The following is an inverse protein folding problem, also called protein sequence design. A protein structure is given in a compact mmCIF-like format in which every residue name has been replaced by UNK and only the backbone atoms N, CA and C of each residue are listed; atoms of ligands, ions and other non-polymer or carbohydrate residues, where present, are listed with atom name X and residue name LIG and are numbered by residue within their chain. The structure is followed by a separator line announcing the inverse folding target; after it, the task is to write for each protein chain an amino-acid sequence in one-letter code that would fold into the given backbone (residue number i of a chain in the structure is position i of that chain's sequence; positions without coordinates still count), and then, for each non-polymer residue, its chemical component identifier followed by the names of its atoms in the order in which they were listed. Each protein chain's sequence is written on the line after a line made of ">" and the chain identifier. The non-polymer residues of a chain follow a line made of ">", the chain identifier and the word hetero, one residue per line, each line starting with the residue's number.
data_IF_045237679831
#
_entry.id   IF_045237679831
#
_cell.length_a   1.000
_cell.length_b   1.000
_cell.length_c   1.000
_cell.angle_alpha   90.00
_cell.angle_beta   90.00
_cell.angle_gamma   90.00
#
_symmetry.space_group_name_H-M   'P 1'
#
loop_
_entity.id
_entity.type
_entity.pdbx_description
1 polymer ?
#
# COMPACT_ATOMS: atom_id res chain seq x y z
N UNK A 1 -9.39 13.15 50.21
CA UNK A 1 -10.15 12.65 48.82
C UNK A 1 -8.96 13.99 48.18
N UNK A 2 -8.86 15.02 48.39
CA UNK A 2 -7.82 16.31 47.57
C UNK A 2 -6.92 15.72 47.24
N UNK A 3 -5.87 15.05 48.40
CA UNK A 3 -5.07 14.91 48.35
C UNK A 3 -4.65 13.87 47.44
N UNK A 4 -5.31 12.86 47.15
CA UNK A 4 -5.41 11.94 46.40
C UNK A 4 -5.79 12.07 44.91
N UNK A 5 -6.06 12.89 44.55
CA UNK A 5 -6.42 13.69 43.55
C UNK A 5 -5.31 14.18 43.06
N UNK A 6 -5.09 15.38 43.76
CA UNK A 6 -3.65 15.79 43.49
C UNK A 6 -2.15 14.65 43.02
N UNK A 7 -2.25 13.79 43.92
CA UNK A 7 -0.89 12.58 43.70
C UNK A 7 -1.31 12.52 42.20
N UNK A 8 -2.56 11.91 41.84
CA UNK A 8 -3.19 11.39 40.75
C UNK A 8 -2.59 12.18 39.57
N UNK A 9 -2.70 13.67 39.70
CA UNK A 9 -2.72 14.63 38.73
C UNK A 9 -0.99 14.57 38.50
N UNK A 10 0.08 14.59 39.85
CA UNK A 10 1.75 14.21 39.25
C UNK A 10 1.69 13.20 38.70
N UNK A 11 0.88 11.98 39.14
CA UNK A 11 1.33 10.80 38.69
C UNK A 11 0.99 11.14 36.75
N UNK A 12 0.02 11.56 36.49
CA UNK A 12 -0.28 11.90 35.28
C UNK A 12 0.50 12.71 34.63
N UNK A 13 1.45 13.73 35.47
CA UNK A 13 1.76 14.62 34.11
C UNK A 13 3.50 14.15 34.15
N UNK A 14 4.24 13.47 35.54
CA UNK A 14 5.02 12.49 35.12
C UNK A 14 4.78 11.52 33.79
N UNK A 15 3.27 10.88 33.80
CA UNK A 15 3.52 9.56 32.61
C UNK A 15 3.73 10.64 31.65
N UNK A 16 2.78 11.82 30.85
CA UNK A 16 2.91 12.29 30.16
C UNK A 16 4.14 13.11 29.50
N UNK A 17 4.65 13.25 31.02
CA UNK A 17 6.57 13.82 30.52
C UNK A 17 7.41 12.41 29.95
N UNK A 18 6.96 11.51 30.54
CA UNK A 18 7.82 10.33 30.25
C UNK A 18 7.42 9.88 29.11
N UNK A 19 6.14 9.83 28.60
CA UNK A 19 5.66 9.55 27.07
C UNK A 19 5.91 10.44 26.08
N UNK A 20 6.52 11.87 26.27
CA UNK A 20 6.98 12.54 25.41
C UNK A 20 8.58 12.73 25.29
N UNK A 21 9.04 12.07 26.46
CA UNK A 21 10.85 11.76 25.99
C UNK A 21 10.66 10.02 25.51
N UNK A 22 9.87 9.49 25.88
CA UNK A 22 9.87 7.86 24.90
C UNK A 22 9.45 8.30 23.48
N UNK A 23 9.16 9.58 22.90
CA UNK A 23 8.56 9.77 21.53
C UNK A 23 9.79 10.31 21.03
N UNK A 24 10.62 11.52 21.95
CA UNK A 24 11.82 11.76 21.31
C UNK A 24 12.70 11.34 20.85
N UNK A 25 13.01 10.42 22.04
CA UNK A 25 14.07 9.30 21.79
C UNK A 25 13.72 8.42 20.76
N UNK A 26 12.68 8.05 20.40
CA UNK A 26 12.12 7.03 18.96
C UNK A 26 12.06 7.99 17.68
N UNK A 27 11.89 8.99 17.80
CA UNK A 27 12.31 9.68 16.35
C UNK A 27 13.60 10.22 16.10
N UNK A 28 14.49 9.80 17.40
CA UNK A 28 15.73 10.42 16.93
C UNK A 28 16.59 9.08 16.49
N UNK A 29 16.23 8.13 17.35
CA UNK A 29 16.78 6.46 16.38
C UNK A 29 15.93 6.24 15.51
N UNK A 30 14.69 6.97 14.61
CA UNK A 30 14.33 6.25 13.62
C UNK A 30 15.21 7.57 12.54
N UNK A 31 15.43 8.94 12.95
CA UNK A 31 16.89 9.71 12.32
C UNK A 31 17.97 8.89 12.22
N UNK A 32 18.60 8.07 12.96
CA UNK A 32 19.95 7.34 13.12
C UNK A 32 19.90 6.69 12.31
N UNK A 33 18.80 5.60 12.24
CA UNK A 33 18.44 4.22 11.18
C UNK A 33 18.40 4.91 9.80
N UNK A 34 17.96 6.01 9.23
CA UNK A 34 17.69 6.76 8.08
C UNK A 34 18.76 7.23 7.30
N UNK A 35 19.70 8.32 8.12
CA UNK A 35 21.19 8.35 8.33
C UNK A 35 22.07 7.03 7.88
N UNK A 36 22.08 5.78 8.82
CA UNK A 36 22.82 4.53 8.13
C UNK A 36 22.13 4.01 6.81
N UNK A 37 20.55 3.71 6.57
CA UNK A 37 20.28 3.81 5.26
C UNK A 37 20.76 4.41 3.95
N UNK A 38 21.11 5.90 4.15
CA UNK A 38 21.14 6.30 2.94
C UNK A 38 22.78 6.54 2.99
N UNK A 39 23.67 6.23 4.25
CA UNK A 39 25.21 5.76 3.88
C UNK A 39 25.14 4.49 2.71
N UNK A 40 24.51 3.05 3.68
CA UNK A 40 24.22 2.69 2.41
C UNK A 40 24.20 2.73 1.16
N UNK A 41 23.04 2.94 0.45
CA UNK A 41 22.52 3.86 -0.45
C UNK A 41 24.17 4.43 -1.40
N UNK A 42 24.67 5.29 -0.35
CA UNK A 42 25.65 6.24 -1.32
C UNK A 42 27.24 4.74 -1.39
N UNK A 43 27.12 4.23 -1.13
CA UNK A 43 27.97 3.26 -1.40
C UNK A 43 27.49 2.14 -2.30
N UNK A 44 26.50 2.07 -2.44
CA UNK A 44 25.72 1.19 -3.80
C UNK A 44 25.93 1.93 -4.70
N UNK A 45 25.12 2.85 -4.72
CA UNK A 45 25.20 4.27 -5.76
C UNK A 45 26.76 4.64 -6.13
N UNK A 46 28.15 4.36 -5.70
CA UNK A 46 29.43 4.55 -5.98
C UNK A 46 29.92 3.45 -6.26
N UNK A 47 29.58 2.34 -5.99
CA UNK A 47 29.79 0.89 -6.71
C UNK A 47 28.94 0.81 -8.00
N UNK A 48 27.80 1.48 -8.33
CA UNK A 48 27.71 1.51 -10.13
C UNK A 48 28.11 3.14 -10.49
N UNK A 49 28.53 3.59 -10.01
CA UNK A 49 29.67 4.82 -10.94
C UNK A 49 30.52 3.96 -11.29
N UNK A 50 31.58 3.23 -9.81
CA UNK A 50 32.64 2.76 -10.24
C UNK A 50 32.69 1.50 -11.47
N UNK A 51 31.36 0.51 -11.60
CA UNK A 51 30.79 -0.11 -12.79
C UNK A 51 30.71 0.84 -14.05
N UNK A 52 30.45 1.59 -14.26
CA UNK A 52 30.16 2.45 -14.90
C UNK A 52 31.56 3.36 -15.66
N UNK A 53 32.20 3.14 -15.06
CA UNK A 53 34.21 3.51 -15.37
C UNK A 53 34.28 2.91 -16.52
N UNK A 54 34.37 3.57 -17.64
CA UNK A 54 35.41 2.97 -19.03
C UNK A 54 36.49 1.68 -18.42
N UNK A 55 37.12 1.72 -17.79
CA UNK A 55 37.76 0.28 -17.36
C UNK A 55 36.87 -1.20 -16.87
N UNK A 56 35.95 -0.76 -15.62
CA UNK A 56 35.31 -1.93 -15.64
C UNK A 56 34.22 -2.22 -17.00
N UNK A 57 33.53 -1.14 -17.41
CA UNK A 57 32.42 -0.84 -18.57
C UNK A 57 32.66 -1.93 -19.52
N UNK A 58 34.00 -2.21 -19.85
CA UNK A 58 34.01 -2.95 -21.39
C UNK A 58 34.17 -4.51 -21.12
N UNK A 59 34.28 -4.73 -19.67
CA UNK A 59 34.14 -6.17 -19.15
C UNK A 59 32.67 -6.95 -19.30
N UNK A 60 31.86 -5.54 -18.98
CA UNK A 60 30.10 -6.18 -19.41
C UNK A 60 29.87 -5.74 -20.63
N UNK A 61 28.57 -6.91 -21.08
CA UNK A 61 28.01 -7.44 -22.27
C UNK A 61 26.87 -5.94 -22.15
N UNK A 62 26.43 -5.36 -23.48
CA UNK A 62 25.82 -4.47 -23.94
C UNK A 62 24.47 -4.79 -22.88
N UNK A 63 23.72 -5.60 -22.74
CA UNK A 63 22.70 -5.94 -21.77
C UNK A 63 23.28 -5.53 -20.18
N UNK A 64 24.04 -6.56 -19.56
CA UNK A 64 24.44 -5.86 -18.27
C UNK A 64 24.91 -4.77 -18.25
N UNK A 65 25.46 -3.86 -19.19
CA UNK A 65 25.44 -2.16 -19.39
C UNK A 65 24.52 -1.55 -18.83
N UNK A 66 23.28 -1.49 -19.87
CA UNK A 66 21.83 -1.50 -20.03
C UNK A 66 21.23 -1.37 -18.39
N UNK A 67 21.59 -2.81 -17.86
CA UNK A 67 20.75 -3.11 -16.20
C UNK A 67 22.00 -2.16 -15.58
N UNK A 68 22.94 -2.22 -15.36
CA UNK A 68 23.53 -0.90 -14.56
C UNK A 68 23.67 0.26 -14.16
N UNK A 69 22.95 0.80 -15.99
CA UNK A 69 22.38 2.01 -15.78
C UNK A 69 21.28 2.20 -15.06
N UNK A 70 19.92 1.49 -15.44
CA UNK A 70 18.91 1.20 -14.32
C UNK A 70 18.74 1.32 -13.46
N UNK A 71 19.83 0.18 -12.67
CA UNK A 71 19.95 0.15 -11.23
C UNK A 71 20.63 1.23 -10.41
N UNK A 72 21.61 1.88 -11.49
CA UNK A 72 22.32 3.42 -10.60
C UNK A 72 21.34 4.48 -10.71
N UNK A 73 20.59 4.16 -11.43
CA UNK A 73 19.73 5.58 -11.37
C UNK A 73 18.19 5.11 -10.32
N UNK A 74 18.00 3.99 -10.65
CA UNK A 74 16.99 3.56 -9.04
C UNK A 74 17.45 3.54 -7.60
N UNK A 75 18.21 3.36 -7.57
CA UNK A 75 19.24 3.76 -6.76
C UNK A 75 19.58 5.09 -5.93
N UNK A 76 19.86 6.07 -7.09
CA UNK A 76 20.18 7.23 -6.81
C UNK A 76 18.82 8.06 -6.69
N UNK A 77 17.21 7.46 -7.22
CA UNK A 77 15.70 8.01 -6.74
C UNK A 77 15.84 7.70 -5.16
N UNK A 78 15.92 6.15 -4.98
CA UNK A 78 15.64 6.17 -3.73
C UNK A 78 16.51 6.86 -2.27
N UNK A 79 17.23 7.13 -3.00
CA UNK A 79 18.30 7.78 -1.91
C UNK A 79 18.07 9.18 -2.10
N UNK A 80 17.45 9.41 -2.68
CA UNK A 80 17.27 11.50 -2.87
C UNK A 80 16.23 11.33 -2.11
N UNK A 81 15.34 10.27 -2.44
CA UNK A 81 13.73 10.33 -1.69
C UNK A 81 14.19 10.14 0.31
N UNK A 82 14.92 9.16 0.65
CA UNK A 82 15.73 9.58 2.08
C UNK A 82 15.76 10.55 2.24
N UNK A 83 16.54 11.26 1.77
CA UNK A 83 16.96 12.41 1.99
C UNK A 83 16.45 13.51 2.16
N UNK A 84 15.29 13.51 1.28
CA UNK A 84 14.49 14.90 1.23
C UNK A 84 13.57 14.34 2.72
N UNK A 85 13.43 13.17 2.90
CA UNK A 85 12.80 12.73 4.37
C UNK A 85 13.68 13.08 5.44
N UNK A 86 14.64 12.93 5.24
CA UNK A 86 15.18 13.25 6.86
C UNK A 86 15.65 14.62 6.73
N UNK A 87 15.64 15.66 5.73
CA UNK A 87 15.94 17.20 5.11
C UNK A 87 14.17 17.37 5.54
N UNK A 88 13.69 16.73 5.65
CA UNK A 88 12.06 17.32 6.14
C UNK A 88 11.60 17.30 7.88
N UNK A 89 12.33 16.10 8.44
CA UNK A 89 12.00 16.02 9.88
C UNK A 89 13.41 17.10 10.55
N UNK A 90 15.01 17.27 9.89
CA UNK A 90 15.44 18.58 10.41
C UNK A 90 14.77 19.79 10.30
N UNK A 91 13.68 20.32 9.44
CA UNK A 91 13.21 21.54 9.25
C UNK A 91 12.15 21.83 9.77
N UNK A 92 11.48 20.17 10.59
CA UNK A 92 10.32 20.67 11.28
C UNK A 92 10.70 21.08 12.97
N UNK A 93 12.28 20.14 13.19
CA UNK A 93 12.72 20.53 14.36
C UNK A 93 13.38 21.88 14.88
N UNK A 94 13.58 22.35 13.67
CA UNK A 94 13.80 24.00 13.79
C UNK A 94 13.15 25.01 14.01
N UNK A 95 12.12 24.50 14.26
CA UNK A 95 10.85 25.52 14.19
C UNK A 95 10.26 25.28 15.38
N UNK A 96 10.82 24.83 16.20
CA UNK A 96 10.04 24.38 17.57
C UNK A 96 11.02 25.22 19.10
N UNK A 97 11.90 25.98 18.45
CA UNK A 97 12.96 26.78 19.43
C UNK A 97 13.13 28.08 19.43
N UNK A 98 11.66 28.93 20.15
CA UNK A 98 12.29 30.60 20.01
C UNK A 98 11.30 30.71 21.33
N UNK A 99 11.36 30.30 22.40
CA UNK A 99 10.82 31.34 23.78
C UNK A 99 12.27 31.08 24.97
N UNK A 100 13.13 32.11 25.42
CA UNK A 100 13.76 31.86 26.23
C UNK A 100 14.64 33.54 26.36
N UNK A 101 13.97 34.57 27.23
CA UNK A 101 14.34 35.58 27.40
C UNK A 101 15.15 35.78 29.17
N UNK A 102 16.09 35.91 29.04
CA UNK A 102 17.33 35.67 30.38
C UNK A 102 17.04 36.94 30.58
N UNK A 103 16.58 38.50 31.66
CA UNK A 103 16.65 39.55 31.73
C UNK A 103 17.07 38.84 33.32
N UNK A 104 18.48 40.29 33.23
CA UNK A 104 19.66 39.65 34.52
C UNK A 104 19.48 41.52 34.92
N UNK A 105 19.14 41.74 36.22
CA UNK A 105 19.15 42.44 37.11
C UNK A 105 20.50 42.99 37.48
N UNK A 106 20.99 44.13 37.32
CA UNK A 106 22.32 44.67 38.27
C UNK A 106 22.18 46.37 38.90
N UNK A 107 22.02 46.73 39.97
CA UNK A 107 22.19 48.13 40.07
C UNK A 107 23.35 48.94 39.91
N UNK A 108 22.48 50.17 40.04
CA UNK A 108 22.49 51.65 40.27
C UNK A 108 24.75 51.89 40.96
N UNK A 109 25.08 52.70 40.25
CA UNK A 109 26.39 53.70 40.43
C UNK A 109 26.48 54.07 39.40
N UNK A 110 26.22 54.56 38.11
CA UNK A 110 26.34 55.31 36.91
C UNK A 110 24.79 56.01 36.55
N UNK A 111 24.29 56.42 37.15
CA UNK A 111 22.94 57.00 37.33
C UNK A 111 22.72 58.22 36.08
N UNK A 112 23.83 58.51 35.98
CA UNK A 112 23.55 60.03 34.55
C UNK A 112 24.24 59.16 33.32
N UNK A 113 25.14 58.44 33.20
CA UNK A 113 25.71 58.05 31.71
C UNK A 113 25.26 56.83 31.90
N UNK A 114 24.53 55.72 32.45
CA UNK A 114 23.49 54.92 32.43
C UNK A 114 22.62 55.31 31.95
N UNK A 115 21.91 56.43 32.52
CA UNK A 115 20.17 56.88 32.03
C UNK A 115 20.31 57.81 30.42
N UNK A 116 22.14 58.52 29.81
CA UNK A 116 22.31 58.68 28.89
C UNK A 116 21.80 57.91 28.42
N UNK A 117 22.78 56.15 28.61
CA UNK A 117 23.49 55.30 27.83
C UNK A 117 21.89 54.67 27.37
N UNK A 118 20.80 54.55 28.27
CA UNK A 118 19.52 53.87 28.59
C UNK A 118 18.59 54.00 27.46
N UNK A 119 19.13 55.78 28.07
CA UNK A 119 17.73 56.28 26.33
C UNK A 119 18.56 56.41 25.10
N UNK A 120 19.80 56.29 25.08
CA UNK A 120 20.36 55.44 23.73
C UNK A 120 19.94 54.37 23.12
N UNK A 121 19.62 53.78 24.18
CA UNK A 121 19.83 52.23 23.99
C UNK A 121 18.35 52.11 23.60
N UNK A 122 17.13 52.75 24.15
CA UNK A 122 15.60 52.77 24.05
C UNK A 122 15.42 53.31 22.59
N UNK A 123 16.37 54.40 21.73
CA UNK A 123 16.09 54.92 20.54
C UNK A 123 16.65 53.87 19.81
N UNK A 124 17.35 53.63 20.02
CA UNK A 124 18.27 51.98 19.01
C UNK A 124 16.94 50.82 18.80
N UNK A 125 16.86 50.52 19.95
CA UNK A 125 15.62 49.81 19.96
C UNK A 125 14.16 49.83 19.43
N UNK A 126 14.15 51.19 19.69
CA UNK A 126 12.93 51.80 18.29
C UNK A 126 13.38 51.98 17.41
N UNK A 127 14.20 52.16 16.93
CA UNK A 127 14.83 52.27 15.49
C UNK A 127 14.80 50.52 14.65
N UNK A 128 15.51 49.92 15.74
CA UNK A 128 15.15 48.81 14.90
C UNK A 128 14.16 48.36 14.69
N UNK A 129 13.08 48.16 15.53
CA UNK A 129 11.51 48.20 15.55
C UNK A 129 10.96 48.44 14.34
N UNK A 130 11.72 49.76 14.13
CA UNK A 130 11.25 50.94 13.05
C UNK A 130 11.50 49.97 11.89
N UNK A 131 13.14 49.76 11.75
CA UNK A 131 13.19 49.28 10.53
C UNK A 131 12.41 47.28 10.02
N UNK A 132 12.39 47.03 11.03
CA UNK A 132 11.90 45.66 11.12
C UNK A 132 10.42 45.63 10.28
N UNK A 133 9.63 46.95 11.17
CA UNK A 133 8.38 47.06 10.65
C UNK A 133 8.53 47.65 9.22
N UNK A 134 9.54 48.39 8.90
CA UNK A 134 9.29 49.11 7.40
C UNK A 134 9.93 47.34 6.55
N UNK A 135 10.36 46.63 6.67
CA UNK A 135 10.95 45.98 5.86
C UNK A 135 10.07 44.53 5.58
N UNK A 136 9.01 44.47 7.11
CA UNK A 136 7.87 43.61 6.66
C UNK A 136 7.15 44.10 5.54
N UNK A 137 6.88 45.56 6.00
CA UNK A 137 5.41 46.17 4.73
C UNK A 137 6.59 46.49 3.49
N UNK A 138 7.49 46.19 3.28
CA UNK A 138 8.33 46.16 2.01
C UNK A 138 8.53 44.95 1.63
N UNK A 139 8.32 43.71 2.28
CA UNK A 139 7.90 42.25 1.84
C UNK A 139 6.27 42.05 1.55
N UNK A 140 5.30 42.66 2.25
CA UNK A 140 3.98 43.00 1.88
C UNK A 140 3.60 43.81 0.25
N UNK A 141 4.39 44.81 0.05
CA UNK A 141 4.23 45.11 -1.00
C UNK A 141 4.70 44.47 -2.17
N UNK A 142 6.27 43.16 -1.88
CA UNK A 142 6.67 42.50 -3.35
C UNK A 142 5.87 41.18 -3.43
N UNK A 143 4.70 41.19 -2.21
CA UNK A 143 4.01 40.22 -2.19
C UNK A 143 2.52 40.47 -3.07
N UNK A 144 2.05 41.09 -2.71
CA UNK A 144 0.86 41.96 -3.31
C UNK A 144 1.19 42.33 -4.89
N UNK A 145 2.16 42.67 -5.22
CA UNK A 145 2.93 43.13 -6.63
C UNK A 145 3.16 41.66 -7.61
N UNK A 146 3.21 40.65 -6.80
CA UNK A 146 3.91 39.49 -6.98
C UNK A 146 2.59 38.72 -7.30
N UNK A 147 0.83 39.21 -5.93
CA UNK A 147 -0.29 38.26 -6.47
C UNK A 147 -0.54 39.14 -7.83
N UNK A 148 -0.76 40.72 -8.24
CA UNK A 148 -1.14 41.05 -9.36
C UNK A 148 -0.41 40.37 -10.54
N UNK A 149 0.60 40.32 -10.35
CA UNK A 149 1.22 39.31 -11.36
C UNK A 149 0.88 38.25 -12.12
N UNK A 150 0.63 37.63 -11.01
CA UNK A 150 -0.32 36.24 -11.15
C UNK A 150 -1.61 36.26 -11.41
N UNK A 151 -2.75 37.04 -11.19
CA UNK A 151 -3.59 37.78 -11.94
C UNK A 151 -3.73 37.67 -13.09
N UNK A 152 -2.76 38.30 -13.64
CA UNK A 152 -2.77 38.54 -15.19
C UNK A 152 -2.23 37.20 -15.89
N UNK A 153 -1.84 36.11 -15.38
CA UNK A 153 -1.47 34.60 -15.51
C UNK A 153 -2.69 33.86 -15.79
N UNK A 154 -3.80 34.16 -15.55
CA UNK A 154 -4.76 32.97 -16.01
C UNK A 154 -4.83 32.44 -17.29
N UNK A 155 -4.12 33.25 -18.43
CA UNK A 155 -3.88 32.79 -19.82
C UNK A 155 -2.06 31.96 -19.40
N UNK A 156 -2.66 30.88 -18.83
CA UNK A 156 -1.24 29.91 -19.18
C UNK A 156 -1.60 28.85 -20.16
N UNK A 157 -0.61 29.32 -21.37
CA UNK A 157 -1.24 28.28 -22.72
C UNK A 157 -1.21 26.93 -22.24
N UNK A 158 -0.34 26.63 -20.73
CA UNK A 158 0.12 25.51 -20.41
C UNK A 158 -1.35 24.64 -19.62
N UNK A 159 -1.94 25.52 -19.29
CA UNK A 159 -3.25 25.12 -18.69
C UNK A 159 -4.38 24.70 -19.54
N UNK A 160 -4.06 25.47 -20.57
CA UNK A 160 -5.15 25.48 -21.61
C UNK A 160 -5.24 23.68 -22.62
N UNK A 161 -3.90 23.79 -22.71
CA UNK A 161 -3.28 22.64 -23.53
C UNK A 161 -3.94 21.18 -22.57
N UNK A 162 -3.49 21.66 -21.35
CA UNK A 162 -3.60 20.21 -20.27
C UNK A 162 -5.51 19.76 -20.59
N UNK A 163 -6.37 21.03 -20.18
CA UNK A 163 -7.50 20.91 -20.27
C UNK A 163 -7.71 20.58 -21.49
N UNK A 164 -7.44 20.48 -22.67
CA UNK A 164 -7.58 19.75 -24.07
C UNK A 164 -7.64 18.70 -24.11
N UNK A 165 -6.31 18.22 -23.48
CA UNK A 165 -5.90 16.90 -23.62
C UNK A 165 -7.02 15.84 -22.90
N UNK A 166 -7.56 16.09 -21.40
CA UNK A 166 -7.99 15.77 -20.49
C UNK A 166 -9.81 15.83 -21.17
N UNK A 167 -9.80 16.93 -21.95
CA UNK A 167 -11.50 16.78 -22.79
C UNK A 167 -11.08 15.60 -23.69
N UNK A 168 -10.19 15.40 -24.44
CA UNK A 168 -9.62 14.26 -25.41
C UNK A 168 -9.78 12.84 -24.83
N UNK A 169 -9.41 12.85 -23.72
CA UNK A 169 -9.53 11.78 -23.18
C UNK A 169 -10.57 11.61 -23.10
N UNK A 170 -11.92 12.21 -21.95
CA UNK A 170 -13.09 12.29 -21.87
C UNK A 170 -13.37 11.68 -22.66
N UNK A 171 -13.60 12.43 -23.70
CA UNK A 171 -14.41 12.28 -25.26
C UNK A 171 -13.83 10.96 -25.57
N UNK A 172 -12.46 10.37 -25.81
CA UNK A 172 -12.31 8.80 -25.85
C UNK A 172 -13.15 7.94 -25.09
N UNK A 173 -12.56 8.38 -23.53
CA UNK A 173 -13.65 6.94 -22.58
C UNK A 173 -14.94 6.68 -23.36
N UNK A 174 -15.45 8.31 -23.09
CA UNK A 174 -17.16 8.05 -23.50
C UNK A 174 -17.39 6.94 -24.67
N UNK A 175 -16.78 7.13 -26.24
CA UNK A 175 -17.23 6.42 -27.08
C UNK A 175 -16.38 4.77 -26.68
N UNK A 176 -15.75 4.81 -25.75
CA UNK A 176 -15.44 3.38 -25.37
C UNK A 176 -16.42 2.75 -24.76
N UNK A 177 -17.17 3.73 -23.73
CA UNK A 177 -18.57 2.93 -23.22
C UNK A 177 -19.63 2.90 -24.28
N UNK A 178 -19.79 3.34 -25.12
CA UNK A 178 -20.75 3.62 -25.80
C UNK A 178 -20.55 2.06 -26.55
N UNK A 179 -18.79 1.88 -26.68
CA UNK A 179 -18.41 0.71 -27.67
C UNK A 179 -19.20 -0.44 -26.78
N UNK A 180 -19.09 -0.88 -25.34
CA UNK A 180 -19.11 -1.84 -24.69
C UNK A 180 -20.24 -1.77 -24.30
N UNK A 181 -21.11 -1.12 -24.28
CA UNK A 181 -22.48 -1.08 -24.12
C UNK A 181 -23.33 -1.54 -25.19
N UNK A 182 -22.99 -1.24 -25.99
CA UNK A 182 -23.04 -1.86 -27.55
C UNK A 182 -23.29 -3.70 -27.55
N UNK A 183 -21.55 -4.21 -27.17
CA UNK A 183 -20.93 -5.49 -27.01
C UNK A 183 -21.87 -6.23 -25.79
N UNK A 184 -21.92 -5.85 -25.24
CA UNK A 184 -23.02 -6.21 -23.64
C UNK A 184 -24.50 -6.71 -24.38
N UNK A 185 -25.18 -5.85 -24.54
CA UNK A 185 -26.08 -6.15 -25.57
C UNK A 185 -26.48 -7.47 -26.93
N UNK A 186 -25.22 -7.16 -26.98
CA UNK A 186 -24.86 -8.37 -28.36
C UNK A 186 -24.85 -9.61 -27.38
N UNK A 187 -24.00 -9.58 -26.53
CA UNK A 187 -23.90 -10.52 -25.50
C UNK A 187 -25.17 -11.38 -25.33
N UNK A 188 -25.48 -10.40 -24.38
CA UNK A 188 -27.20 -10.52 -23.90
C UNK A 188 -27.96 -11.42 -24.99
N UNK A 189 -28.12 -11.04 -26.25
CA UNK A 189 -29.16 -11.57 -27.38
C UNK A 189 -28.50 -12.83 -27.43
N UNK A 190 -26.82 -13.14 -27.72
CA UNK A 190 -26.92 -14.65 -27.38
C UNK A 190 -26.90 -15.63 -26.46
N UNK A 191 -26.72 -14.84 -25.30
CA UNK A 191 -27.02 -15.91 -24.31
C UNK A 191 -28.68 -16.13 -23.97
N UNK A 192 -29.29 -15.46 -24.84
CA UNK A 192 -30.89 -15.61 -24.86
C UNK A 192 -31.17 -17.01 -25.75
N UNK A 193 -30.60 -16.81 -26.61
CA UNK A 193 -30.11 -17.70 -27.80
C UNK A 193 -29.98 -18.68 -27.52
N UNK A 194 -28.78 -18.96 -26.88
CA UNK A 194 -28.19 -20.33 -26.21
C UNK A 194 -29.68 -21.01 -25.09
N UNK A 195 -29.70 -20.22 -24.47
CA UNK A 195 -30.87 -20.78 -23.27
C UNK A 195 -32.13 -21.27 -24.10
N UNK A 196 -32.55 -20.71 -25.20
CA UNK A 196 -33.52 -21.43 -25.68
C UNK A 196 -33.60 -22.78 -26.87
N UNK A 197 -32.19 -22.78 -26.98
CA UNK A 197 -31.21 -23.97 -27.44
C UNK A 197 -31.22 -24.58 -26.87
N UNK A 198 -30.71 -25.05 -25.62
CA UNK A 198 -30.53 -25.64 -24.29
C UNK A 198 -31.78 -26.26 -24.02
N UNK A 199 -32.91 -25.20 -24.23
CA UNK A 199 -34.19 -25.72 -23.62
C UNK A 199 -34.55 -27.04 -24.78
N UNK A 200 -34.50 -26.89 -26.20
CA UNK A 200 -34.94 -27.76 -27.15
C UNK A 200 -33.97 -29.02 -27.51
N UNK A 201 -32.90 -28.57 -26.86
CA UNK A 201 -31.91 -29.71 -26.70
C UNK A 201 -32.73 -31.01 -25.06
N UNK A 202 -32.65 -29.97 -24.03
CA UNK A 202 -33.05 -30.81 -23.16
C UNK A 202 -34.33 -31.24 -23.11
N UNK A 203 -35.18 -30.67 -23.77
CA UNK A 203 -36.72 -31.33 -24.57
C UNK A 203 -36.25 -32.60 -25.63
N UNK A 204 -35.27 -32.59 -26.64
CA UNK A 204 -34.84 -33.52 -27.48
C UNK A 204 -34.33 -35.21 -26.21
N UNK A 205 -33.59 -34.47 -25.40
CA UNK A 205 -33.25 -35.51 -24.07
C UNK A 205 -34.47 -36.54 -23.89
N UNK A 206 -34.88 -35.44 -23.28
CA UNK A 206 -36.53 -36.28 -22.50
C UNK A 206 -37.24 -37.35 -23.25
N UNK A 207 -37.66 -36.93 -24.78
CA UNK A 207 -37.91 -37.87 -25.52
C UNK A 207 -37.26 -38.91 -26.58
N UNK A 208 -35.96 -38.75 -26.06
CA UNK A 208 -34.90 -40.06 -26.07
C UNK A 208 -35.08 -40.90 -24.82
N UNK A 209 -35.67 -40.52 -23.54
CA UNK A 209 -35.46 -41.00 -22.39
C UNK A 209 -36.42 -42.23 -22.46
N UNK A 210 -37.68 -41.41 -22.64
CA UNK A 210 -39.15 -41.82 -23.12
C UNK A 210 -38.65 -43.24 -23.51
N UNK A 211 -38.70 -42.66 -25.15
CA UNK A 211 -38.02 -43.66 -26.05
C UNK A 211 -37.43 -45.42 -25.45
N UNK A 212 -36.20 -44.65 -24.75
CA UNK A 212 -34.99 -45.89 -24.18
C UNK A 212 -36.51 -46.53 -22.82
N UNK A 213 -37.07 -45.87 -22.12
CA UNK A 213 -37.86 -46.39 -21.14
C UNK A 213 -38.84 -47.31 -21.33
N UNK A 214 -39.59 -46.80 -23.04
CA UNK A 214 -40.57 -48.09 -23.41
C UNK A 214 -39.63 -49.28 -24.41
N UNK A 215 -38.16 -48.99 -24.57
CA UNK A 215 -37.50 -50.35 -25.12
C UNK A 215 -36.81 -51.24 -23.99
N UNK A 216 -36.78 -50.60 -22.97
CA UNK A 216 -36.51 -51.48 -21.91
C UNK A 216 -37.24 -52.20 -21.21
N UNK A 217 -38.36 -52.32 -21.37
CA UNK A 217 -39.77 -52.80 -20.91
C UNK A 217 -39.96 -54.50 -21.70
N UNK A 218 -39.35 -54.62 -22.90
CA UNK A 218 -39.00 -55.59 -23.93
C UNK A 218 -38.18 -56.43 -23.51
N UNK A 219 -36.47 -56.57 -22.41
CA UNK A 219 -35.74 -57.42 -22.60
C UNK A 219 -34.77 -57.01 -21.74
N UNK A 220 -35.10 -57.97 -20.63
CA UNK A 220 -34.33 -58.23 -19.41
C UNK A 220 -34.66 -59.40 -18.41
N UNK A 221 -34.82 -60.58 -18.93
CA UNK A 221 -35.14 -62.22 -18.62
C UNK A 221 -33.05 -62.64 -17.72
N UNK A 222 -33.04 -62.45 -16.76
CA UNK A 222 -31.58 -63.35 -15.96
C UNK A 222 -30.65 -62.69 -15.41
N UNK A 223 -30.08 -62.97 -14.50
CA UNK A 223 -28.70 -63.11 -13.86
C UNK A 223 -27.84 -62.34 -14.05
N UNK A 224 -28.02 -61.96 -11.83
CA UNK A 224 -26.60 -62.04 -11.29
C UNK A 224 -25.12 -62.21 -11.54
N UNK A 225 -24.56 -60.97 -11.07
CA UNK A 225 -23.21 -60.68 -10.57
C UNK A 225 -23.15 -59.63 -9.61
N UNK A 226 -22.11 -59.97 -8.49
CA UNK A 226 -21.96 -58.97 -7.26
C UNK A 226 -20.64 -58.37 -7.02
N UNK A 227 -21.27 -56.75 -7.21
CA UNK A 227 -20.15 -55.90 -6.61
C UNK A 227 -20.83 -54.86 -6.22
N UNK A 228 -20.61 -54.35 -4.64
CA UNK A 228 -20.80 -53.36 -3.60
C UNK A 228 -20.35 -52.02 -4.53
N UNK A 229 -21.56 -51.25 -5.37
CA UNK A 229 -20.85 -50.05 -5.48
C UNK A 229 -20.67 -49.00 -4.05
N UNK A 230 -20.04 -48.35 -3.65
CA UNK A 230 -20.36 -47.93 -2.41
C UNK A 230 -20.82 -46.31 -2.75
N UNK A 231 -21.94 -46.18 -2.06
CA UNK A 231 -22.75 -44.80 -1.87
C UNK A 231 -21.86 -44.07 -1.44
N UNK A 232 -21.48 -43.03 -1.96
CA UNK A 232 -20.52 -41.91 -1.00
C UNK A 232 -21.64 -40.58 -1.32
N UNK A 233 -22.88 -40.16 -0.32
CA UNK A 233 -23.36 -39.32 0.03
C UNK A 233 -22.98 -37.70 -0.27
N UNK A 234 -23.23 -37.07 -1.08
CA UNK A 234 -23.15 -35.68 -1.06
C UNK A 234 -22.67 -35.16 0.27
N UNK A 235 -21.77 -34.78 0.69
CA UNK A 235 -20.95 -34.40 1.77
C UNK A 235 -20.77 -33.04 1.12
N UNK A 236 -21.08 -31.76 1.75
CA UNK A 236 -20.92 -30.73 1.13
C UNK A 236 -18.99 -30.81 1.94
N UNK A 237 -18.16 -30.18 0.99
CA UNK A 237 -16.54 -29.80 1.08
C UNK A 237 -16.79 -28.85 2.49
N UNK A 238 -17.56 -28.14 2.79
CA UNK A 238 -17.58 -27.57 4.25
C UNK A 238 -18.32 -27.99 5.05
N UNK A 239 -17.68 -28.40 6.33
CA UNK A 239 -18.71 -29.07 7.10
C UNK A 239 -18.92 -28.23 8.62
N UNK A 240 -18.59 -27.08 8.71
CA UNK A 240 -19.04 -26.01 9.74
C UNK A 240 -18.71 -24.97 9.67
N UNK A 241 -19.41 -23.92 10.11
CA UNK A 241 -19.35 -22.45 9.63
C UNK A 241 -17.80 -21.82 10.22
N UNK A 242 -17.01 -22.24 10.99
CA UNK A 242 -15.75 -21.95 11.87
C UNK A 242 -14.90 -22.62 10.38
N UNK A 243 -15.32 -23.55 9.81
CA UNK A 243 -14.33 -23.88 8.17
C UNK A 243 -14.56 -22.74 7.27
N UNK A 244 -15.72 -22.62 6.92
CA UNK A 244 -15.98 -21.51 6.46
C UNK A 244 -15.73 -20.22 6.15
N UNK A 245 -15.31 -19.64 7.53
CA UNK A 245 -14.94 -18.48 7.94
C UNK A 245 -12.98 -18.39 7.66
N UNK A 246 -13.04 -19.70 8.09
CA UNK A 246 -11.34 -19.93 7.82
C UNK A 246 -11.08 -19.93 6.30
N UNK A 247 -11.69 -20.63 5.45
CA UNK A 247 -11.82 -20.02 4.12
C UNK A 247 -11.59 -18.64 3.35
N UNK A 248 -12.79 -17.85 3.98
CA UNK A 248 -12.61 -16.93 3.67
C UNK A 248 -11.57 -15.81 4.00
N UNK A 249 -10.97 -16.06 5.25
CA UNK A 249 -9.71 -15.48 6.33
C UNK A 249 -8.47 -15.75 4.68
N UNK A 250 -8.20 -17.34 4.78
CA UNK A 250 -7.13 -17.76 3.87
C UNK A 250 -7.65 -17.33 2.51
N UNK A 251 -8.03 -16.88 1.90
CA UNK A 251 -8.69 -16.23 0.65
C UNK A 251 -8.31 -15.14 0.79
N UNK A 252 -8.52 -14.58 1.27
CA UNK A 252 -8.20 -13.12 1.07
C UNK A 252 -6.43 -12.75 1.80
N UNK A 253 -6.05 -13.41 2.74
CA UNK A 253 -4.69 -13.43 2.83
C UNK A 253 -4.02 -14.19 1.44
N UNK A 254 -4.04 -15.30 0.89
CA UNK A 254 -3.90 -15.84 -0.19
C UNK A 254 -3.67 -14.67 -1.73
N UNK A 255 -4.77 -14.35 -1.81
CA UNK A 255 -5.61 -13.19 -2.72
C UNK A 255 -4.53 -12.09 -2.81
N UNK A 256 -3.43 -11.51 -1.89
CA UNK A 256 -2.40 -10.16 -1.54
C UNK A 256 -1.04 -11.16 -1.70
N UNK A 257 -0.63 -12.45 -1.72
CA UNK A 257 0.28 -13.28 -2.15
C UNK A 257 0.44 -14.14 -3.40
N UNK A 258 1.06 -13.09 -4.44
CA UNK A 258 0.87 -13.46 -6.03
C UNK A 258 1.96 -14.98 -6.16
N UNK A 259 2.90 -15.24 -5.23
CA UNK A 259 3.42 -16.24 -5.41
C UNK A 259 3.08 -17.43 -4.29
N UNK A 260 1.73 -17.11 -3.56
CA UNK A 260 1.55 -18.20 -2.90
C UNK A 260 2.70 -18.40 -0.94
N UNK A 261 2.05 -19.03 -0.35
CA UNK A 261 2.70 -19.00 0.90
C UNK A 261 2.85 -20.27 1.39
N UNK A 262 3.67 -20.34 2.34
CA UNK A 262 4.05 -22.26 3.09
C UNK A 262 3.07 -22.10 4.14
N UNK A 263 2.41 -23.57 4.38
CA UNK A 263 1.63 -23.45 5.48
C UNK A 263 1.90 -23.56 7.09
N UNK A 264 3.04 -23.07 7.03
CA UNK A 264 3.50 -22.84 8.51
C UNK A 264 3.55 -20.63 7.94
N UNK A 265 3.76 -20.45 7.26
CA UNK A 265 3.17 -18.64 7.30
C UNK A 265 1.85 -18.74 7.49
N UNK A 266 1.01 -19.45 6.28
CA UNK A 266 -0.62 -19.11 6.90
C UNK A 266 -0.74 -19.00 8.41
N UNK A 267 -0.63 -20.41 8.87
CA UNK A 267 -0.98 -20.66 9.84
C UNK A 267 -0.31 -19.71 10.85
N UNK A 268 0.59 -18.87 10.99
CA UNK A 268 1.04 -17.74 11.96
C UNK A 268 0.51 -16.53 11.58
N UNK A 269 0.04 -16.64 10.61
CA UNK A 269 -0.69 -15.03 10.40
C UNK A 269 -2.33 -15.74 11.07
N UNK A 270 -2.61 -16.92 11.19
CA UNK A 270 -4.06 -17.67 11.57
C UNK A 270 -3.85 -17.71 12.77
N UNK A 271 -2.93 -17.60 13.68
CA UNK A 271 -2.32 -17.52 15.42
C UNK A 271 -2.60 -16.33 15.84
N UNK A 272 -2.69 -15.05 15.01
CA UNK A 272 -2.65 -14.32 15.70
C UNK A 272 -3.94 -13.52 15.97
N UNK A 273 -4.77 -14.49 15.13
CA UNK A 273 -6.60 -14.45 15.05
C UNK A 273 -7.01 -15.18 16.36
N UNK A 274 -6.60 -16.97 16.01
CA UNK A 274 -7.18 -17.31 17.03
C UNK A 274 -5.75 -18.49 17.14
N UNK A 275 -5.17 -18.55 18.38
CA UNK A 275 -4.42 -19.50 18.72
C UNK A 275 -4.97 -20.90 19.04
N UNK A 276 -6.02 -21.19 18.82
CA UNK A 276 -6.54 -22.66 18.45
C UNK A 276 -6.47 -23.44 17.57
N UNK A 277 -6.09 -22.65 16.18
CA UNK A 277 -6.26 -23.17 14.88
C UNK A 277 -4.81 -24.50 14.96
N UNK A 278 -4.84 -25.44 14.65
CA UNK A 278 -4.49 -26.41 14.29
C UNK A 278 -3.08 -26.69 12.92
N UNK A 279 -2.69 -26.22 12.74
CA UNK A 279 -1.87 -26.84 11.15
C UNK A 279 -2.70 -27.83 10.12
N UNK A 280 -2.31 -28.74 10.78
CA UNK A 280 -3.12 -30.12 10.20
C UNK A 280 -4.31 -30.17 9.62
N UNK A 281 -5.71 -29.12 10.58
CA UNK A 281 -7.02 -28.95 9.96
C UNK A 281 -6.62 -27.93 8.67
N UNK A 282 -6.03 -27.41 8.96
CA UNK A 282 -5.84 -26.30 7.66
C UNK A 282 -5.26 -26.51 6.88
N UNK A 283 -4.36 -27.57 6.68
CA UNK A 283 -4.09 -28.20 5.62
C UNK A 283 -4.89 -29.27 4.90
N UNK A 284 -5.60 -29.79 5.85
CA UNK A 284 -6.77 -30.99 5.26
C UNK A 284 -7.87 -29.79 4.87
N UNK A 285 -8.48 -28.80 5.42
CA UNK A 285 -9.64 -27.77 5.05
C UNK A 285 -9.05 -27.16 3.61
N UNK A 286 -8.04 -27.25 3.38
CA UNK A 286 -7.49 -26.36 1.50
C UNK A 286 -7.36 -27.97 1.40
N UNK A 287 -6.80 -28.77 1.15
CA UNK A 287 -6.59 -30.09 0.50
C UNK A 287 -8.15 -30.33 0.18
N UNK A 288 -9.35 -30.37 0.80
CA UNK A 288 -10.89 -30.76 0.49
C UNK A 288 -10.99 -29.72 -0.45
N UNK A 289 -10.53 -28.60 -0.42
CA UNK A 289 -10.91 -27.72 -1.27
C UNK A 289 -9.92 -27.20 -2.62
N UNK A 290 -9.39 -28.30 -3.71
CA UNK A 290 -8.77 -27.93 -4.89
C UNK A 290 -9.12 -27.08 -5.49
N UNK A 291 -11.03 -26.81 -5.72
CA UNK A 291 -10.78 -25.33 -6.87
C UNK A 291 -10.59 -23.91 -5.87
N UNK A 292 -10.38 -23.90 -4.88
CA UNK A 292 -10.41 -23.00 -4.31
C UNK A 292 -8.91 -22.71 -3.79
N UNK A 293 -8.04 -23.71 -3.71
CA UNK A 293 -6.64 -23.58 -3.07
C UNK A 293 -5.83 -24.87 -3.56
N UNK A 294 -4.55 -24.45 -4.65
CA UNK A 294 -3.83 -25.27 -4.86
C UNK A 294 -2.73 -25.07 -4.40
N UNK A 295 -1.94 -26.26 -4.16
CA UNK A 295 -0.73 -26.31 -3.81
C UNK A 295 -0.07 -26.78 -5.09
N UNK A 296 1.14 -26.33 -4.70
CA UNK A 296 2.05 -25.91 -6.22
C UNK A 296 3.63 -25.62 -5.41
N UNK A 297 4.47 -26.31 -6.02
CA UNK A 297 5.61 -26.68 -5.68
C UNK A 297 6.67 -25.52 -6.26
N UNK A 298 7.25 -24.81 -5.57
CA UNK A 298 7.82 -23.71 -5.80
C UNK A 298 9.94 -23.83 -5.70
N UNK A 299 10.66 -23.56 -6.70
CA UNK A 299 11.86 -23.44 -7.31
C UNK A 299 12.37 -24.84 -7.75
N UNK A 300 13.99 -24.83 -7.35
CA UNK A 300 14.38 -25.95 -7.98
C UNK A 300 16.01 -26.66 -7.47
N UNK A 301 15.90 -27.78 -7.35
CA UNK A 301 16.71 -28.83 -6.35
C UNK A 301 16.36 -28.34 -4.79
N UNK A 302 17.45 -27.80 -4.36
CA UNK A 302 17.55 -27.57 -2.21
C UNK A 302 16.68 -26.66 -2.44
N UNK A 303 16.02 -25.90 -2.67
CA UNK A 303 15.13 -24.51 -2.67
C UNK A 303 13.90 -24.93 -3.29
N UNK A 304 13.47 -26.41 -2.66
CA UNK A 304 11.94 -26.92 -3.35
C UNK A 304 11.01 -26.61 -2.28
N UNK A 305 10.02 -25.41 -2.29
CA UNK A 305 9.14 -25.00 -1.57
C UNK A 305 7.77 -25.26 -1.71
N UNK A 306 7.23 -25.63 -0.62
CA UNK A 306 5.79 -26.34 -0.81
C UNK A 306 4.76 -25.09 -0.85
N UNK A 307 3.84 -24.25 -1.52
CA UNK A 307 3.39 -23.32 -1.31
C UNK A 307 1.71 -23.48 -2.14
N UNK A 308 1.38 -22.73 -0.98
CA UNK A 308 -0.40 -22.49 -0.94
C UNK A 308 -0.78 -21.56 -2.10
N UNK A 309 -1.87 -21.68 -3.30
CA UNK A 309 -1.92 -20.27 -3.70
C UNK A 309 -3.65 -20.09 -3.86
N UNK A 310 -4.21 -19.65 -4.09
CA UNK A 310 -5.64 -18.63 -4.71
C UNK A 310 -5.96 -19.21 -5.60
N UNK A 311 -6.92 -20.20 -6.16
CA UNK A 311 -7.11 -20.19 -7.65
C UNK A 311 -8.93 -20.01 -7.52
N UNK A 312 -9.79 -19.61 -6.68
CA UNK A 312 -11.05 -19.82 -7.16
C UNK A 312 -11.87 -18.72 -7.84
N UNK A 313 -11.24 -17.58 -8.68
CA UNK A 313 -11.06 -16.86 -9.59
C UNK A 313 -10.88 -17.38 -11.12
N UNK A 314 -9.77 -18.81 -10.92
CA UNK A 314 -9.68 -19.17 -12.26
C UNK A 314 -10.64 -20.07 -12.96
N UNK A 315 -11.53 -21.00 -11.87
CA UNK A 315 -12.87 -21.31 -12.37
C UNK A 315 -13.96 -20.77 -12.86
N UNK A 316 -13.88 -19.57 -12.92
CA UNK A 316 -14.63 -18.44 -13.32
C UNK A 316 -14.63 -18.16 -14.68
N UNK A 317 -12.82 -18.72 -15.57
CA UNK A 317 -13.08 -17.95 -16.65
C UNK A 317 -12.94 -19.31 -17.52
N UNK A 318 -13.37 -20.49 -17.19
CA UNK A 318 -13.73 -21.51 -17.91
C UNK A 318 -15.45 -21.84 -18.12
N UNK A 319 -16.39 -20.56 -17.79
CA UNK A 319 -17.77 -20.88 -18.90
C UNK A 319 -18.12 -19.54 -19.16
#
# INVERSE_FOLDING_TARGET
>A
MIQSANSHVRRLVNEKAAHEKDMEEAKEKFKQALSGILIQFEQIVAVYHSASKQKAWDHFTKAQRKNISVWCKQAEEIRNIHNDELMGIRREEEMEMSDDEIEETTETKETEESALVSQAEALKEENDSLRWQLDAYRNEVELLKQEQGKVHREDDPNKEQQLKLLQQALQGMQQHLLKVQEEYKKKEAELEKLKDDKLQVEKMLENLKEKESCASRLCASNQDSEYPLEKTMNSSPIKSEREALLVGIISTFLHVHPFGASIEYICSYLHRLDNKICTSDVECLMGRLQHTFKQEMTGVGASLEKRWKFCGFEGLKLT
#
